data_IF_574010519524
#
_entry.id   IF_574010519524
#
_cell.length_a   1.000
_cell.length_b   1.000
_cell.length_c   1.000
_cell.angle_alpha   90.00
_cell.angle_beta   90.00
_cell.angle_gamma   90.00
#
_symmetry.space_group_name_H-M   'P 1'
#
loop_
_entity.id
_entity.type
_entity.pdbx_description
1 polymer ?
#
# COMPACT_ATOMS: atom_id res chain seq x y z
N UNK A 1 -2.74 -1.58 -10.66
CA UNK A 1 -4.00 -2.16 -11.44
C UNK A 1 -4.99 -1.56 -10.41
N UNK A 2 -6.24 -0.68 -11.14
CA UNK A 2 -7.21 0.07 -10.63
C UNK A 2 -8.04 -0.85 -10.56
N UNK A 3 -8.89 -1.46 -8.77
CA UNK A 3 -9.68 -2.59 -8.88
C UNK A 3 -10.84 -2.43 -8.51
N UNK A 4 -11.23 -0.88 -7.86
CA UNK A 4 -12.48 -0.40 -7.50
C UNK A 4 -12.81 0.84 -8.37
N UNK A 5 -14.05 0.57 -8.47
CA UNK A 5 -15.20 1.87 -8.87
C UNK A 5 -15.41 2.43 -7.42
N UNK A 6 -14.92 3.58 -7.39
CA UNK A 6 -15.12 4.32 -6.04
C UNK A 6 -16.43 5.24 -6.60
N UNK A 7 -17.35 4.30 -6.62
CA UNK A 7 -18.67 5.46 -6.34
C UNK A 7 -19.62 6.41 -5.76
N UNK A 8 -18.53 6.37 -4.70
CA UNK A 8 -18.53 7.24 -3.56
C UNK A 8 -17.28 6.98 -2.40
N UNK A 9 -16.95 8.13 -1.63
CA UNK A 9 -15.86 8.19 -0.76
C UNK A 9 -16.28 6.94 0.21
N UNK A 10 -17.39 6.67 0.61
CA UNK A 10 -17.63 5.56 1.23
C UNK A 10 -17.17 3.88 0.92
N UNK A 11 -17.42 3.88 -0.63
CA UNK A 11 -17.19 2.76 -1.14
C UNK A 11 -15.54 2.11 -1.82
N UNK A 12 -14.54 3.09 -1.75
CA UNK A 12 -12.90 3.27 -1.89
C UNK A 12 -12.61 3.13 -0.09
N UNK A 13 -13.42 3.15 0.80
CA UNK A 13 -12.95 2.87 2.43
C UNK A 13 -13.26 2.21 2.66
N UNK A 14 -14.58 1.40 2.48
CA UNK A 14 -14.38 0.11 3.17
C UNK A 14 -14.87 -1.34 2.35
N UNK A 15 -14.50 -0.97 0.43
CA UNK A 15 -15.06 -2.20 0.02
C UNK A 15 -13.73 -2.15 -0.86
N UNK A 16 -12.62 -1.84 -0.63
CA UNK A 16 -11.22 -2.20 -1.14
C UNK A 16 -10.58 -3.68 -0.57
N UNK A 17 -10.07 -4.44 -1.41
CA UNK A 17 -9.64 -5.56 -1.05
C UNK A 17 -8.14 -5.60 0.23
N UNK A 18 -7.56 -4.69 0.68
CA UNK A 18 -6.65 -4.40 1.18
C UNK A 18 -7.73 -3.96 2.90
N UNK A 19 -8.36 -3.42 2.56
CA UNK A 19 -9.34 -3.19 3.73
C UNK A 19 -10.55 -4.28 4.23
N UNK A 20 -10.65 -5.59 3.46
CA UNK A 20 -11.13 -6.57 3.96
C UNK A 20 -10.08 -7.55 4.41
N UNK A 21 -8.64 -7.83 4.03
CA UNK A 21 -8.11 -8.22 4.39
C UNK A 21 -7.54 -7.75 5.67
N UNK A 22 -7.23 -6.49 6.28
CA UNK A 22 -6.75 -5.73 7.25
C UNK A 22 -7.43 -5.88 8.16
N UNK A 23 -9.20 -6.01 8.20
CA UNK A 23 -10.16 -6.24 9.07
C UNK A 23 -10.35 -7.89 9.31
N UNK A 24 -9.98 -9.27 8.92
CA UNK A 24 -9.64 -10.01 8.90
C UNK A 24 -8.91 -10.70 9.88
N UNK A 25 -7.60 -9.89 9.33
CA UNK A 25 -6.20 -10.13 9.67
C UNK A 25 -5.86 -9.46 11.13
N UNK A 26 -6.86 -8.42 11.55
CA UNK A 26 -6.94 -7.69 12.61
C UNK A 26 -8.19 -8.45 13.70
N UNK A 27 -9.02 -9.08 12.73
CA UNK A 27 -10.24 -10.08 14.13
C UNK A 27 -9.37 -11.09 14.72
N UNK A 28 -8.41 -11.84 13.37
CA UNK A 28 -7.97 -12.94 14.08
C UNK A 28 -6.55 -12.62 14.57
N UNK A 29 -5.94 -11.44 14.94
CA UNK A 29 -5.05 -10.87 15.68
C UNK A 29 -5.64 -10.48 17.40
N UNK A 30 -6.83 -10.67 17.27
CA UNK A 30 -7.98 -9.79 18.73
C UNK A 30 -7.78 -11.16 19.82
N UNK A 31 -8.10 -12.60 18.93
CA UNK A 31 -8.50 -13.80 19.27
C UNK A 31 -7.36 -14.02 19.72
N UNK A 32 -6.46 -14.11 18.81
CA UNK A 32 -4.79 -14.53 19.67
C UNK A 32 -4.30 -14.18 20.63
N UNK A 33 -4.22 -12.80 20.48
CA UNK A 33 -3.82 -11.16 21.70
C UNK A 33 -4.51 -10.77 22.00
N UNK A 34 -5.64 -10.66 23.11
CA UNK A 34 -7.16 -9.93 23.35
C UNK A 34 -6.20 -8.76 24.21
N UNK A 35 -4.90 -8.91 25.09
CA UNK A 35 -4.56 -7.68 25.78
C UNK A 35 -2.95 -7.08 24.77
N UNK A 36 -3.28 -7.25 23.91
CA UNK A 36 -2.14 -6.39 22.71
C UNK A 36 -2.53 -4.90 22.80
N UNK A 37 -0.97 -4.07 22.79
CA UNK A 37 -1.41 -2.67 22.86
C UNK A 37 -1.02 -2.19 21.04
N UNK A 38 -1.83 -2.93 20.51
CA UNK A 38 -2.02 -2.81 18.58
C UNK A 38 -2.68 -2.21 18.17
N UNK A 39 -2.82 -1.18 17.26
CA UNK A 39 -3.80 -0.15 16.78
C UNK A 39 -4.66 -1.32 16.25
N UNK A 40 -6.28 -0.70 16.49
CA UNK A 40 -7.44 -1.10 16.56
C UNK A 40 -7.80 -0.82 14.95
N UNK A 41 -9.01 -1.82 14.37
CA UNK A 41 -8.94 -1.60 13.16
C UNK A 41 -9.86 -0.23 12.23
N UNK A 42 -9.82 0.50 13.41
CA UNK A 42 -10.22 1.78 12.93
C UNK A 42 -8.89 2.47 12.65
N UNK A 43 -8.15 2.42 13.45
CA UNK A 43 -6.76 3.17 12.91
C UNK A 43 -6.58 2.82 11.98
N UNK A 44 -6.26 1.84 11.78
CA UNK A 44 -5.43 1.33 10.45
C UNK A 44 -6.14 1.61 9.20
N UNK A 45 -7.54 1.63 9.67
CA UNK A 45 -8.60 2.09 7.99
C UNK A 45 -8.58 3.58 8.20
N UNK A 46 -8.02 4.18 8.97
CA UNK A 46 -8.07 5.69 8.70
C UNK A 46 -6.72 6.04 7.78
N UNK A 47 -5.66 5.34 8.14
CA UNK A 47 -4.86 5.18 7.39
C UNK A 47 -4.71 4.79 5.80
N UNK A 48 -5.82 4.34 5.45
CA UNK A 48 -5.49 3.33 4.61
C UNK A 48 -6.77 4.35 3.31
N UNK A 49 -6.78 3.20 2.02
CA UNK A 49 -7.46 3.82 0.84
C UNK A 49 -7.38 5.65 0.79
N UNK A 50 -8.08 6.53 0.59
CA UNK A 50 -8.08 7.71 0.86
C UNK A 50 -6.53 8.33 0.91
N UNK A 51 -6.52 7.92 2.44
CA UNK A 51 -5.45 8.87 2.77
C UNK A 51 -4.01 7.49 3.15
N UNK A 52 -4.53 6.87 2.61
CA UNK A 52 -3.16 5.66 2.63
C UNK A 52 -2.44 5.99 1.01
N UNK A 53 -1.50 4.84 0.91
CA UNK A 53 -0.67 4.38 -0.49
C UNK A 53 -1.16 5.11 -1.77
N UNK A 54 -2.20 4.03 -1.94
CA UNK A 54 -2.81 4.34 -3.23
C UNK A 54 -3.20 5.64 -3.05
N UNK A 55 -3.57 6.62 -2.64
CA UNK A 55 -4.16 7.69 -2.62
C UNK A 55 -3.15 8.39 -3.10
N UNK A 56 -1.97 8.70 -3.04
CA UNK A 56 -0.98 9.05 -3.26
C UNK A 56 -0.89 9.55 -5.02
N UNK A 57 -0.96 8.20 -5.50
CA UNK A 57 -0.98 8.30 -7.27
C UNK A 57 -2.24 9.37 -8.01
N UNK A 58 -3.18 9.59 -7.15
CA UNK A 58 -4.23 11.01 -7.51
C UNK A 58 -3.62 12.23 -6.83
N UNK A 59 -3.05 12.33 -5.36
CA UNK A 59 -2.69 13.47 -5.32
C UNK A 59 -1.25 14.11 -5.81
N UNK A 60 -0.51 13.28 -6.32
CA UNK A 60 0.89 13.68 -6.93
C UNK A 60 1.23 12.23 -7.87
N UNK A 61 0.90 12.62 -8.81
CA UNK A 61 0.80 11.41 -9.92
C UNK A 61 2.55 11.29 -10.75
N UNK A 62 3.12 10.20 -10.41
CA UNK A 62 4.60 9.98 -10.53
C UNK A 62 5.35 11.13 -9.91
N UNK A 63 4.96 11.74 -8.93
CA UNK A 63 6.06 11.83 -8.12
C UNK A 63 5.76 11.51 -6.55
N UNK A 64 6.85 11.02 -6.05
CA UNK A 64 6.83 9.80 -4.71
C UNK A 64 5.47 9.16 -4.56
N UNK A 65 5.39 8.27 -5.17
CA UNK A 65 4.37 7.35 -5.22
C UNK A 65 5.09 6.38 -4.78
N UNK A 66 4.39 5.55 -3.63
CA UNK A 66 4.90 4.05 -3.05
C UNK A 66 5.18 3.48 -4.50
N UNK A 67 6.56 2.78 -4.22
CA UNK A 67 6.10 1.52 -5.90
C UNK A 67 5.40 0.54 -5.11
N UNK A 68 4.78 -0.27 -5.45
CA UNK A 68 3.59 -1.45 -5.15
C UNK A 68 4.01 -2.95 -6.24
N UNK A 69 5.29 -2.56 -7.24
CA UNK A 69 5.26 -4.01 -7.44
C UNK A 69 6.53 -4.72 -7.10
N UNK A 70 6.33 -6.22 -7.13
CA UNK A 70 8.05 -6.62 -7.10
C UNK A 70 7.83 -7.52 -8.17
N UNK A 71 9.34 -8.10 -9.00
CA UNK A 71 9.61 -9.02 -9.58
C UNK A 71 10.36 -10.15 -8.66
N UNK A 72 9.22 -10.92 -8.57
CA UNK A 72 9.82 -12.08 -7.93
C UNK A 72 10.92 -12.56 -7.84
N UNK A 73 11.72 -12.66 -8.84
CA UNK A 73 12.88 -13.38 -10.16
C UNK A 73 13.76 -12.89 -10.11
N UNK A 74 13.58 -11.20 -9.66
CA UNK A 74 14.71 -10.19 -9.60
C UNK A 74 15.39 -9.87 -8.35
N UNK A 75 16.39 -10.56 -7.80
CA UNK A 75 16.89 -10.13 -6.68
C UNK A 75 17.45 -9.03 -6.18
N UNK A 76 17.14 -7.91 -6.99
CA UNK A 76 17.61 -6.37 -6.66
C UNK A 76 16.40 -5.39 -6.59
N UNK A 77 15.11 -6.18 -7.28
CA UNK A 77 14.03 -5.69 -6.91
C UNK A 77 13.99 -5.32 -5.55
N UNK A 78 14.16 -5.12 -4.69
CA UNK A 78 14.34 -5.00 -3.40
C UNK A 78 12.85 -3.67 -2.96
N UNK A 79 12.27 -2.77 -3.57
CA UNK A 79 11.73 -1.64 -2.92
C UNK A 79 10.89 -1.81 -2.20
N UNK A 80 9.88 -2.89 -2.57
CA UNK A 80 8.47 -3.41 -2.11
C UNK A 80 9.31 -3.84 -0.57
N UNK A 81 10.43 -4.84 -0.65
CA UNK A 81 10.78 -5.26 0.85
C UNK A 81 10.87 -4.23 1.52
N UNK A 82 11.60 -3.40 1.49
CA UNK A 82 12.99 -2.43 2.07
C UNK A 82 11.20 -1.34 2.25
N UNK A 83 10.28 -1.67 1.58
CA UNK A 83 9.34 -0.56 2.15
C UNK A 83 8.81 -1.25 3.49
N UNK A 84 8.41 -2.33 3.44
CA UNK A 84 7.79 -3.31 4.25
C UNK A 84 8.61 -3.66 5.57
N UNK A 85 9.81 -3.47 5.35
CA UNK A 85 10.96 -3.95 6.22
C UNK A 85 10.97 -2.29 6.82
N UNK A 86 10.90 -1.30 6.87
CA UNK A 86 11.19 -0.03 7.55
C UNK A 86 9.77 0.56 8.33
N UNK A 87 8.33 0.07 7.35
CA UNK A 87 7.09 0.48 8.18
C UNK A 87 7.22 -0.90 9.17
N UNK A 88 7.74 -2.19 9.08
CA UNK A 88 7.71 -2.91 10.24
C UNK A 88 8.68 -2.17 11.43
N UNK A 89 10.20 -1.91 11.10
CA UNK A 89 11.12 -1.52 12.59
C UNK A 89 10.61 -0.35 12.96
N UNK A 90 9.60 0.93 11.94
CA UNK A 90 9.01 2.22 12.86
C UNK A 90 7.89 1.48 13.47
N UNK A 91 6.81 0.94 13.12
CA UNK A 91 5.97 0.21 13.83
C UNK A 91 6.12 -0.06 15.15
N UNK A 92 7.05 -1.27 15.25
CA UNK A 92 7.75 -1.41 16.68
C UNK A 92 8.38 -0.14 17.21
N UNK A 93 9.34 0.83 16.76
CA UNK A 93 9.32 1.81 17.82
C UNK A 93 8.14 2.66 18.06
N UNK A 94 7.31 2.64 17.69
CA UNK A 94 6.00 3.78 17.68
C UNK A 94 5.27 2.69 18.96
N UNK A 95 5.01 1.57 18.66
CA UNK A 95 4.15 0.61 19.86
C UNK A 95 5.02 0.75 20.90
N UNK A 96 6.69 0.81 21.01
CA UNK A 96 7.68 0.81 22.17
C UNK A 96 7.35 2.33 22.83
N UNK A 97 7.53 3.21 22.27
CA UNK A 97 6.96 4.60 22.92
C UNK A 97 5.51 4.92 23.18
N UNK A 98 4.48 3.87 22.82
CA UNK A 98 3.32 4.19 22.85
C UNK A 98 2.08 5.74 22.06
N UNK A 99 2.90 6.19 20.64
CA UNK A 99 2.74 6.50 19.89
C UNK A 99 1.63 5.66 18.85
N UNK A 100 0.11 5.68 19.42
CA UNK A 100 -1.18 5.27 18.74
C UNK A 100 -1.09 5.83 17.32
N UNK A 101 -1.13 7.23 17.58
CA UNK A 101 -1.02 7.49 16.04
C UNK A 101 0.09 6.90 14.95
N UNK A 102 1.31 7.22 15.38
CA UNK A 102 1.88 6.62 14.56
C UNK A 102 2.07 5.01 14.26
N UNK A 103 2.22 4.32 15.11
CA UNK A 103 1.66 2.98 15.13
C UNK A 103 0.13 2.60 14.64
N UNK A 104 -0.58 3.58 14.58
CA UNK A 104 -1.71 3.30 13.06
C UNK A 104 -1.42 3.32 11.79
N UNK A 105 -0.40 4.54 11.82
CA UNK A 105 0.39 4.87 10.24
C UNK A 105 1.14 3.91 10.08
N UNK A 106 1.75 3.13 10.38
CA UNK A 106 3.06 2.31 10.09
C UNK A 106 2.25 1.10 10.25
N UNK A 107 1.72 0.97 10.58
CA UNK A 107 0.57 -0.66 10.38
C UNK A 107 -0.40 -0.67 9.37
N UNK A 108 -1.26 0.63 9.03
CA UNK A 108 -1.67 0.49 7.71
C UNK A 108 -0.73 0.46 6.14
N UNK A 109 0.31 1.18 6.36
CA UNK A 109 1.13 0.97 5.25
C UNK A 109 2.17 -0.33 4.89
N UNK A 110 2.58 -0.67 6.32
CA UNK A 110 2.89 -1.90 6.38
C UNK A 110 2.30 -2.93 5.94
N UNK A 111 0.58 -3.55 6.15
CA UNK A 111 0.05 -4.18 5.95
C UNK A 111 -0.62 -4.14 4.30
N UNK A 112 -0.35 -2.31 4.25
CA UNK A 112 -0.78 -2.15 2.42
C UNK A 112 0.56 -2.96 1.50
N UNK A 113 1.78 -2.88 2.04
CA UNK A 113 2.50 -3.11 1.62
C UNK A 113 2.68 -4.92 0.99
N UNK A 114 2.27 -5.77 2.36
CA UNK A 114 2.62 -6.82 2.71
C UNK A 114 1.21 -7.65 1.42
N UNK A 115 -0.24 -6.61 1.14
CA UNK A 115 -0.96 -6.79 0.57
C UNK A 115 -0.66 -7.14 -0.75
N UNK A 116 0.15 -5.77 -1.09
CA UNK A 116 0.91 -5.49 -2.47
C UNK A 116 1.78 -6.91 -2.96
N UNK A 117 2.44 -7.20 -1.94
CA UNK A 117 3.07 -8.02 -1.83
C UNK A 117 3.11 -9.47 -2.26
N UNK A 118 1.80 -10.09 -1.77
CA UNK A 118 1.08 -10.86 -2.02
C UNK A 118 0.23 -11.66 -3.20
N UNK A 119 0.07 -10.00 -4.01
CA UNK A 119 -1.25 -10.13 -5.47
C UNK A 119 -0.11 -10.24 -6.33
N UNK A 120 -0.79 -11.46 -7.20
CA UNK A 120 -0.29 -11.39 -8.27
C UNK A 120 0.31 -10.71 -9.42
N UNK A 121 -0.56 -10.12 -9.26
CA UNK A 121 -0.85 -8.98 -10.58
C UNK A 121 0.08 -7.76 -10.08
N UNK A 122 0.55 -7.65 -8.98
CA UNK A 122 2.11 -6.69 -8.31
C UNK A 122 3.12 -7.27 -8.78
N UNK A 123 2.88 -9.01 -9.22
CA UNK A 123 4.24 -9.56 -9.92
C UNK A 123 4.54 -9.35 -11.11
N UNK A 124 3.59 -8.51 -11.95
CA UNK A 124 3.88 -8.59 -13.07
C UNK A 124 4.50 -7.70 -13.72
N UNK A 125 5.90 -7.17 -14.80
CA UNK A 125 7.08 -6.11 -15.19
C UNK A 125 5.56 -5.25 -15.51
N UNK A 126 5.24 -4.26 -14.37
CA UNK A 126 4.39 -3.70 -15.03
C UNK A 126 5.09 -2.42 -15.88
N UNK A 127 6.24 -2.01 -15.47
CA UNK A 127 7.12 -0.40 -16.41
C UNK A 127 7.14 -1.24 -17.19
N UNK A 128 8.28 -2.05 -18.00
CA UNK A 128 8.03 -2.98 -18.64
C UNK A 128 7.59 -2.66 -20.00
N UNK A 129 5.88 -3.16 -19.95
CA UNK A 129 5.00 -3.39 -20.17
C UNK A 129 3.97 -1.80 -20.72
N UNK A 130 4.55 -0.70 -19.25
CA UNK A 130 4.12 0.80 -19.48
C UNK A 130 4.64 0.88 -20.56
N UNK A 131 6.27 1.11 -20.90
CA UNK A 131 7.17 1.30 -21.78
C UNK A 131 6.86 0.57 -23.00
N UNK A 132 5.85 -0.50 -23.23
CA UNK A 132 6.03 -0.98 -24.66
C UNK A 132 4.84 -0.24 -24.83
N UNK A 133 3.70 -0.02 -23.96
CA UNK A 133 2.60 0.40 -24.53
C UNK A 133 2.90 2.38 -25.08
N UNK A 134 3.65 2.56 -24.33
CA UNK A 134 3.46 3.72 -24.56
C UNK A 134 4.89 4.35 -25.84
N UNK A 135 5.58 3.20 -26.79
CA UNK A 135 5.83 3.47 -27.70
C UNK A 135 7.48 3.53 -27.44
N UNK A 136 7.77 2.86 -26.10
CA UNK A 136 9.13 3.36 -25.97
C UNK A 136 9.19 4.38 -24.76
N UNK A 137 8.33 5.11 -24.78
CA UNK A 137 8.86 7.18 -23.89
C UNK A 137 8.84 6.11 -22.32
N UNK A 138 9.85 7.01 -21.81
CA UNK A 138 10.57 6.80 -20.47
C UNK A 138 9.31 7.60 -19.28
N UNK A 139 9.46 6.87 -18.19
CA UNK A 139 8.64 7.59 -16.88
C UNK A 139 8.61 9.38 -16.94
N UNK A 140 9.80 9.29 -17.33
CA UNK A 140 10.16 10.70 -17.12
C UNK A 140 8.94 11.87 -18.09
N UNK A 141 9.03 11.18 -19.10
CA UNK A 141 8.08 11.59 -20.29
C UNK A 141 6.34 11.69 -19.75
N UNK A 142 6.00 11.11 -18.92
CA UNK A 142 4.67 10.22 -18.57
C UNK A 142 3.81 11.03 -17.45
N UNK A 143 4.65 12.35 -17.09
CA UNK A 143 4.79 12.95 -15.66
C UNK A 143 3.01 14.14 -15.51
N UNK A 144 2.40 13.46 -16.56
CA UNK A 144 0.63 14.56 -16.68
C UNK A 144 -0.17 12.95 -17.00
N UNK A 145 -1.15 13.53 -16.88
CA UNK A 145 -2.72 12.25 -16.56
C UNK A 145 -2.93 12.70 -17.99
N UNK A 146 -2.60 13.39 -18.82
CA UNK A 146 -2.16 12.96 -20.86
C UNK A 146 -1.45 12.43 -21.36
N UNK A 147 -0.43 12.47 -20.61
CA UNK A 147 1.13 11.39 -20.68
C UNK A 147 1.23 10.61 -20.17
N UNK A 148 0.15 9.82 -19.62
CA UNK A 148 0.42 8.57 -19.10
C UNK A 148 0.24 7.44 -19.65
N UNK A 149 0.49 7.13 -21.15
CA UNK A 149 0.29 6.64 -22.32
C UNK A 149 1.12 6.56 -22.64
#
# INVERSE_FOLDING_TARGET
MYSGSTFNTYSGQLLGTHQKIDRVARRHLEQLLPRCAFPGIKTILHFEGNNGPDAIKRKSPAQNEPWHYMQPFDLDDMQLIQLIERHYQRLVEALKLNDSVRAGFEAAWLAHGIVDGLTPAHHYPYEEKLVALSSGRAIEDRTSIAKKL
#
